data_IF_081931522109
#
_entry.id   IF_081931522109
#
_cell.length_a   1.000
_cell.length_b   1.000
_cell.length_c   1.000
_cell.angle_alpha   90.00
_cell.angle_beta   90.00
_cell.angle_gamma   90.00
#
_symmetry.space_group_name_H-M   'P 1'
#
loop_
_entity.id
_entity.type
_entity.pdbx_description
1 polymer ?
#
# COMPACT_ATOMS: atom_id res chain seq x y z
N UNK A 1 9.08 56.87 -6.70
CA UNK A 1 8.64 55.82 -5.70
C UNK A 1 9.15 54.35 -6.61
N UNK A 2 10.27 54.19 -5.67
CA UNK A 2 10.61 52.90 -6.70
C UNK A 2 10.60 51.25 -5.87
N UNK A 3 9.43 50.16 -6.40
CA UNK A 3 8.86 49.60 -5.42
C UNK A 3 10.04 48.27 -5.77
N UNK A 4 10.69 48.50 -4.68
CA UNK A 4 11.42 47.19 -4.52
C UNK A 4 10.50 46.02 -4.23
N UNK A 5 10.45 44.96 -5.59
CA UNK A 5 10.05 43.71 -4.93
C UNK A 5 11.47 42.67 -4.53
N UNK A 6 10.71 42.46 -3.05
CA UNK A 6 11.46 41.52 -2.04
C UNK A 6 11.14 39.94 -3.12
N UNK A 7 11.94 39.80 -3.93
CA UNK A 7 11.78 38.50 -4.26
C UNK A 7 12.30 37.82 -3.32
N UNK A 8 11.46 36.69 -2.53
CA UNK A 8 11.62 35.67 -1.35
C UNK A 8 12.76 34.71 -2.40
N UNK A 9 13.97 34.40 -1.41
CA UNK A 9 14.99 33.29 -1.85
C UNK A 9 13.57 32.00 -1.83
N UNK A 10 13.77 31.27 -2.93
CA UNK A 10 12.83 30.44 -3.92
C UNK A 10 13.65 29.12 -2.77
N UNK A 11 13.19 28.99 -1.43
CA UNK A 11 13.49 27.90 -0.65
C UNK A 11 12.96 26.47 -1.76
N UNK A 12 13.69 26.09 -2.13
CA UNK A 12 14.11 24.52 -3.09
C UNK A 12 13.22 23.90 -1.89
N UNK A 13 11.81 23.52 -2.38
CA UNK A 13 10.87 22.25 -2.07
C UNK A 13 11.60 21.32 -1.93
N UNK A 14 11.25 20.20 -0.88
CA UNK A 14 12.03 18.60 -1.05
C UNK A 14 11.06 18.09 -1.89
N UNK A 15 10.94 17.10 -2.88
CA UNK A 15 10.77 16.54 -3.63
C UNK A 15 10.30 15.09 -2.82
N UNK A 16 10.65 14.35 -1.67
CA UNK A 16 10.65 14.05 -0.91
C UNK A 16 10.77 13.65 0.49
N UNK A 17 10.44 13.15 1.40
CA UNK A 17 11.27 13.48 2.72
C UNK A 17 10.72 11.91 3.71
N UNK A 18 11.25 11.70 4.83
CA UNK A 18 10.58 10.73 5.28
C UNK A 18 10.19 11.34 6.65
N UNK A 19 8.76 11.09 7.22
CA UNK A 19 7.66 11.17 7.72
C UNK A 19 7.52 10.34 8.78
N UNK A 20 8.31 10.46 10.02
CA UNK A 20 8.14 9.36 11.35
C UNK A 20 7.74 9.97 12.49
N UNK A 21 6.36 10.10 12.33
CA UNK A 21 5.19 10.40 13.27
C UNK A 21 4.30 9.94 13.71
N UNK A 22 4.52 9.52 15.51
CA UNK A 22 3.12 8.63 16.23
C UNK A 22 3.94 7.63 16.33
N UNK A 23 2.69 6.17 16.99
CA UNK A 23 2.87 5.10 17.03
C UNK A 23 2.69 4.99 16.30
N UNK A 24 2.88 3.20 15.65
CA UNK A 24 2.31 2.45 14.66
C UNK A 24 1.74 1.44 15.52
N UNK A 25 0.51 1.29 14.34
CA UNK A 25 -0.70 0.40 14.75
C UNK A 25 -0.43 -0.78 13.27
N UNK A 26 -0.67 -2.05 13.51
CA UNK A 26 -0.31 -2.77 12.75
C UNK A 26 -1.17 -4.13 12.90
N UNK A 27 -1.94 -4.61 11.70
CA UNK A 27 -3.28 -5.53 12.17
C UNK A 27 -2.27 -6.90 12.57
N UNK A 28 -1.20 -7.36 11.99
CA UNK A 28 -0.47 -8.04 12.35
C UNK A 28 1.05 -7.96 12.97
N UNK A 29 1.72 -8.97 14.16
CA UNK A 29 2.73 -8.92 14.71
C UNK A 29 3.64 -8.60 13.76
N UNK A 30 5.01 -7.94 14.17
CA UNK A 30 5.76 -7.48 13.40
C UNK A 30 6.59 -8.60 11.96
N UNK A 31 7.08 -9.92 13.20
CA UNK A 31 7.19 -11.13 12.77
C UNK A 31 6.48 -12.10 11.15
N UNK A 32 5.34 -11.42 11.16
CA UNK A 32 4.28 -12.16 10.31
C UNK A 32 5.06 -10.91 9.02
N UNK A 33 5.31 -9.61 9.11
CA UNK A 33 5.30 -9.07 7.99
C UNK A 33 6.72 -9.28 7.61
N UNK A 34 7.99 -9.85 8.57
CA UNK A 34 9.32 -10.26 8.43
C UNK A 34 9.16 -11.36 7.78
N UNK A 35 8.23 -12.08 7.45
CA UNK A 35 8.05 -13.65 7.35
C UNK A 35 8.14 -13.80 6.12
N UNK A 36 6.96 -12.75 5.56
CA UNK A 36 6.67 -12.10 4.53
C UNK A 36 7.29 -11.61 3.57
N UNK A 37 7.80 -11.02 3.84
CA UNK A 37 9.71 -9.87 2.92
C UNK A 37 10.40 -10.79 2.78
N UNK A 38 10.45 -12.01 3.62
CA UNK A 38 11.26 -12.82 3.56
C UNK A 38 11.21 -14.07 2.47
N UNK A 39 9.83 -14.16 2.38
CA UNK A 39 9.39 -14.63 1.31
C UNK A 39 9.78 -14.12 -0.41
N UNK A 40 9.19 -12.55 -0.33
CA UNK A 40 9.41 -12.37 -1.50
C UNK A 40 10.90 -11.56 -1.85
N UNK A 41 12.05 -11.54 -0.84
CA UNK A 41 13.45 -11.43 -0.81
C UNK A 41 13.65 -12.85 -1.63
N UNK A 42 13.27 -14.30 -1.22
CA UNK A 42 13.66 -15.16 -1.97
C UNK A 42 13.18 -15.14 -3.33
N UNK A 43 12.20 -15.10 -3.54
CA UNK A 43 11.26 -14.49 -4.43
C UNK A 43 12.53 -13.88 -5.62
N UNK A 44 12.70 -12.68 -4.99
CA UNK A 44 13.76 -11.63 -5.87
C UNK A 44 14.85 -12.46 -6.23
N UNK A 45 15.66 -12.98 -5.43
CA UNK A 45 17.11 -13.89 -5.12
C UNK A 45 17.17 -14.67 -6.12
N UNK A 46 16.07 -15.68 -6.24
CA UNK A 46 15.90 -17.32 -7.41
C UNK A 46 15.57 -16.43 -9.13
N UNK A 47 15.10 -14.90 -8.92
CA UNK A 47 14.61 -14.29 -10.34
C UNK A 47 15.97 -13.32 -11.01
N UNK A 48 17.08 -13.35 -9.61
CA UNK A 48 18.38 -12.39 -10.17
C UNK A 48 18.05 -10.47 -10.36
N UNK A 49 16.56 -10.58 -9.33
CA UNK A 49 16.30 -9.33 -8.90
C UNK A 49 16.87 -8.59 -8.14
N UNK A 50 17.38 -7.26 -8.04
CA UNK A 50 17.63 -6.60 -6.76
C UNK A 50 16.26 -6.08 -6.11
N UNK A 51 15.59 -5.45 -6.33
CA UNK A 51 14.37 -4.85 -5.84
C UNK A 51 13.22 -5.25 -7.00
N UNK A 52 11.96 -4.82 -5.81
CA UNK A 52 10.74 -4.56 -6.12
C UNK A 52 9.89 -4.02 -5.86
N UNK A 53 9.16 -3.39 -6.98
CA UNK A 53 8.62 -2.22 -7.07
C UNK A 53 7.06 -2.48 -6.90
N UNK A 54 6.57 -2.80 -5.81
CA UNK A 54 4.80 -2.86 -5.93
C UNK A 54 4.00 -1.82 -5.83
N UNK A 55 2.75 -2.13 -6.84
CA UNK A 55 1.87 -0.93 -6.99
C UNK A 55 0.28 -0.91 -6.68
N UNK A 56 -0.15 -2.53 -6.38
CA UNK A 56 -1.01 -3.17 -6.06
C UNK A 56 -1.62 -2.64 -4.83
N UNK A 57 -2.54 -2.63 -4.65
CA UNK A 57 -3.05 -2.33 -2.95
C UNK A 57 -3.26 -3.46 -2.03
N UNK A 58 -3.07 -4.65 -2.96
CA UNK A 58 -2.93 -5.95 -2.22
C UNK A 58 -1.52 -6.15 -1.93
N UNK A 59 -0.82 -6.40 -2.49
CA UNK A 59 1.13 -6.53 -2.19
C UNK A 59 1.31 -5.30 -1.42
N UNK A 60 1.03 -4.68 -1.94
CA UNK A 60 1.12 -3.48 -0.60
C UNK A 60 0.45 -3.51 0.98
N UNK A 61 -0.48 -3.94 0.86
CA UNK A 61 -1.15 -3.98 2.35
C UNK A 61 -0.43 -5.25 2.65
N UNK A 62 -0.58 -6.55 1.77
CA UNK A 62 0.27 -7.64 2.20
C UNK A 62 1.47 -7.69 2.92
N UNK A 63 2.33 -7.17 2.03
CA UNK A 63 3.60 -6.68 2.54
C UNK A 63 4.27 -5.77 3.54
N UNK A 64 3.67 -4.75 3.39
CA UNK A 64 3.84 -3.58 4.56
C UNK A 64 2.80 -3.72 5.78
N UNK A 65 1.37 -3.73 5.30
CA UNK A 65 0.51 -3.53 6.18
C UNK A 65 -0.29 -2.41 6.08
N UNK A 66 0.00 -1.30 4.90
CA UNK A 66 -0.52 0.01 4.73
C UNK A 66 -1.86 -0.31 3.83
N UNK A 67 -2.57 -0.28 3.79
CA UNK A 67 -4.08 -0.55 3.30
C UNK A 67 -4.66 0.97 2.83
N UNK A 68 -3.90 1.57 1.88
CA UNK A 68 -4.57 2.95 0.70
C UNK A 68 -5.82 2.68 -0.13
N UNK A 69 -6.44 3.92 -0.21
CA UNK A 69 -7.33 3.89 -1.26
C UNK A 69 -6.50 4.31 -2.56
N UNK A 70 -6.74 3.76 -3.43
CA UNK A 70 -6.24 4.71 -4.87
C UNK A 70 -6.80 5.69 -5.64
N UNK A 71 -6.89 6.49 -4.65
CA UNK A 71 -7.75 7.54 -5.22
C UNK A 71 -6.60 9.18 -5.32
N UNK A 72 -6.65 9.33 -6.80
CA UNK A 72 -5.82 10.39 -7.31
C UNK A 72 -4.44 10.56 -7.27
N UNK A 73 -4.06 9.73 -6.56
CA UNK A 73 -2.27 9.62 -5.67
C UNK A 73 -1.69 8.12 -6.06
N UNK A 74 -0.38 7.82 -7.08
CA UNK A 74 -0.11 6.60 -6.75
C UNK A 74 0.48 6.49 -5.17
N UNK A 75 0.86 5.21 -5.03
CA UNK A 75 0.90 4.57 -3.91
C UNK A 75 2.29 3.21 -4.61
N UNK A 76 3.11 2.88 -3.57
CA UNK A 76 4.36 1.73 -4.12
C UNK A 76 4.58 1.42 -3.06
N UNK A 77 5.31 0.35 -2.83
CA UNK A 77 5.92 -0.38 -1.86
C UNK A 77 7.48 -1.02 -2.84
N UNK A 78 8.55 -0.42 -2.16
CA UNK A 78 9.62 -0.73 -2.56
C UNK A 78 10.58 -2.07 -1.59
N UNK A 79 10.78 -3.11 -2.47
CA UNK A 79 11.39 -3.94 -1.30
C UNK A 79 12.86 -3.82 -2.07
N UNK A 80 14.16 -4.23 -1.40
CA UNK A 80 14.98 -4.55 -1.37
C UNK A 80 16.08 -5.91 -0.71
N UNK A 81 16.41 -6.34 -0.73
CA UNK A 81 17.09 -7.61 0.44
C UNK A 81 17.14 -7.22 1.55
N UNK A 82 17.29 -5.74 1.52
CA UNK A 82 17.82 -4.98 3.25
C UNK A 82 16.54 -4.38 3.82
N UNK A 83 16.31 -3.41 2.45
CA UNK A 83 15.06 -2.47 3.21
C UNK A 83 13.41 -2.68 2.76
N UNK A 84 12.64 -2.39 3.09
CA UNK A 84 11.36 -2.59 2.74
C UNK A 84 10.62 -0.74 3.06
N UNK A 85 10.14 -0.27 2.00
CA UNK A 85 9.86 1.57 2.17
C UNK A 85 8.73 1.84 1.14
N UNK A 86 7.59 1.90 2.14
CA UNK A 86 6.10 2.45 1.35
C UNK A 86 6.65 3.83 0.78
N UNK A 87 6.12 4.06 -0.36
CA UNK A 87 5.99 5.38 -1.38
C UNK A 87 4.77 6.16 -0.99
N UNK A 88 4.35 7.15 -0.49
CA UNK A 88 2.99 7.75 -0.24
C UNK A 88 3.09 9.03 -0.43
N UNK A 89 1.97 9.81 -0.86
CA UNK A 89 1.63 11.39 -0.92
C UNK A 89 1.60 11.94 0.28
N UNK A 90 2.23 13.25 -0.17
CA UNK A 90 2.21 14.43 0.68
C UNK A 90 1.11 14.39 1.46
N UNK A 91 -0.22 14.66 0.80
CA UNK A 91 -1.92 14.59 1.47
C UNK A 91 -2.22 13.59 2.61
N UNK A 92 -0.88 12.39 2.84
CA UNK A 92 -1.37 11.52 3.83
C UNK A 92 -0.84 11.39 4.98
N UNK A 93 0.42 12.67 4.73
CA UNK A 93 1.52 12.07 5.20
C UNK A 93 1.12 12.14 7.22
N UNK A 94 1.64 10.94 7.34
CA UNK A 94 2.32 10.24 9.51
C UNK A 94 1.19 9.31 8.84
N UNK A 95 0.02 9.25 8.37
CA UNK A 95 -0.92 7.83 8.31
C UNK A 95 -0.39 6.12 7.92
N UNK A 96 0.88 7.16 6.07
CA UNK A 96 1.54 5.64 5.97
C UNK A 96 2.45 5.34 7.25
N UNK A 97 3.03 6.16 7.48
CA UNK A 97 4.01 5.50 8.52
C UNK A 97 3.98 4.88 9.95
N UNK A 98 2.36 4.96 10.31
CA UNK A 98 1.82 4.52 11.15
C UNK A 98 1.34 3.29 11.19
N UNK A 99 0.78 3.15 9.93
CA UNK A 99 0.32 1.81 9.03
C UNK A 99 1.63 0.80 8.50
N UNK A 100 2.52 0.76 8.54
CA UNK A 100 3.39 0.56 7.72
C UNK A 100 4.73 -0.33 8.55
N UNK A 101 4.79 -1.47 8.07
CA UNK A 101 5.82 -2.24 8.48
C UNK A 101 6.96 -1.66 7.77
N UNK A 102 8.26 -1.27 8.09
CA UNK A 102 9.20 -1.01 7.57
C UNK A 102 9.71 0.29 7.65
N UNK A 103 10.06 1.14 6.38
CA UNK A 103 9.80 2.29 6.25
C UNK A 103 8.83 3.24 5.72
N UNK A 104 9.11 4.72 5.36
CA UNK A 104 8.23 5.32 4.76
C UNK A 104 9.07 6.60 4.13
N UNK A 105 8.88 6.66 2.75
CA UNK A 105 9.18 8.03 2.23
C UNK A 105 7.66 8.33 1.74
N UNK A 106 7.54 10.11 2.11
CA UNK A 106 6.91 10.84 1.42
C UNK A 106 7.23 11.75 0.38
N UNK A 107 6.56 11.37 -0.92
CA UNK A 107 6.49 12.55 -2.06
C UNK A 107 5.93 13.74 -1.96
N UNK A 108 6.61 14.64 -2.62
CA UNK A 108 5.36 15.78 -2.82
C UNK A 108 5.13 16.24 -3.92
N UNK A 109 3.90 17.02 -4.48
CA UNK A 109 3.23 17.50 -5.59
C UNK A 109 3.59 18.90 -6.38
N UNK A 110 5.15 19.08 -5.84
CA UNK A 110 5.61 20.61 -6.30
C UNK A 110 6.48 20.13 -8.00
N UNK A 111 6.30 18.87 -8.08
CA UNK A 111 7.13 18.75 -9.62
C UNK A 111 6.74 17.36 -9.94
N UNK A 112 6.30 17.21 -10.93
CA UNK A 112 5.80 15.73 -11.74
C UNK A 112 6.87 14.70 -11.38
N UNK A 113 6.17 13.87 -10.82
CA UNK A 113 6.87 12.51 -10.90
C UNK A 113 7.79 12.36 -10.00
N UNK A 114 7.74 13.04 -8.91
CA UNK A 114 8.38 12.92 -7.19
C UNK A 114 8.14 11.96 -6.99
N UNK A 115 6.66 11.01 -7.33
CA UNK A 115 6.66 9.54 -6.79
C UNK A 115 7.51 8.54 -7.53
N UNK A 116 8.25 8.73 -8.82
CA UNK A 116 9.13 7.85 -9.00
C UNK A 116 10.50 8.19 -8.63
N UNK A 117 10.81 9.27 -8.61
CA UNK A 117 12.27 10.09 -7.69
C UNK A 117 12.52 9.15 -6.64
N UNK A 118 11.31 9.10 -5.36
CA UNK A 118 11.38 8.64 -4.30
C UNK A 118 11.47 6.86 -4.64
N UNK A 119 11.03 6.43 -5.51
CA UNK A 119 11.37 4.95 -5.75
C UNK A 119 12.76 4.98 -6.02
N UNK A 120 13.46 6.00 -6.94
CA UNK A 120 14.69 5.78 -7.45
C UNK A 120 15.74 6.01 -6.07
N UNK A 121 15.18 6.59 -5.23
CA UNK A 121 16.37 7.29 -3.99
C UNK A 121 16.19 5.81 -3.27
N UNK A 122 15.34 4.79 -3.26
CA UNK A 122 15.41 3.56 -2.70
C UNK A 122 16.19 2.47 -3.20
N UNK A 123 15.51 2.36 -4.97
CA UNK A 123 16.29 1.57 -5.98
C UNK A 123 17.69 1.34 -6.38
N UNK A 124 17.95 2.94 -6.44
CA UNK A 124 18.75 3.32 -7.55
C UNK A 124 18.79 2.74 -8.35
N UNK A 125 19.72 3.51 -9.77
CA UNK A 125 19.75 3.02 -11.01
C UNK A 125 20.32 2.08 -11.97
N UNK A 126 19.95 1.15 -12.86
CA UNK A 126 20.37 0.30 -13.39
C UNK A 126 20.50 -0.88 -12.70
N UNK A 127 19.40 -1.08 -11.80
CA UNK A 127 19.09 -2.20 -11.13
C UNK A 127 17.98 -3.35 -11.88
N UNK A 128 17.87 -4.61 -11.67
CA UNK A 128 17.24 -5.45 -11.90
C UNK A 128 16.11 -5.37 -11.54
N UNK A 129 15.05 -5.06 -11.83
CA UNK A 129 13.41 -4.59 -11.15
C UNK A 129 12.68 -5.62 -11.24
N UNK A 130 11.94 -5.97 -10.11
CA UNK A 130 10.38 -6.87 -10.37
C UNK A 130 9.73 -5.91 -10.33
N UNK A 131 8.71 -6.20 -11.18
CA UNK A 131 7.20 -5.77 -11.04
C UNK A 131 5.93 -6.14 -11.02
N UNK A 132 5.03 -5.78 -11.20
CA UNK A 132 3.29 -6.34 -11.04
C UNK A 132 3.02 -5.92 -12.45
N UNK A 133 3.28 -7.22 -13.10
CA UNK A 133 2.39 -7.17 -15.12
C UNK A 133 0.91 -6.74 -14.87
N UNK A 134 0.24 -7.32 -13.98
CA UNK A 134 -1.10 -7.39 -13.84
C UNK A 134 -1.55 -6.56 -13.08
N UNK A 135 -1.01 -5.30 -12.65
CA UNK A 135 -1.57 -4.28 -12.12
C UNK A 135 -1.19 -2.56 -12.50
N UNK A 136 0.17 -3.00 -13.04
CA UNK A 136 1.32 -1.77 -13.88
C UNK A 136 0.72 -1.45 -15.15
N UNK A 137 -0.19 -0.35 -15.43
CA UNK A 137 -0.33 0.08 -16.88
C UNK A 137 0.77 0.64 -17.39
N UNK A 138 0.56 0.22 -18.77
CA UNK A 138 1.62 0.46 -19.42
C UNK A 138 2.59 2.00 -19.62
N UNK A 139 1.79 2.75 -19.18
CA UNK A 139 2.25 4.50 -18.70
C UNK A 139 3.04 4.69 -17.35
N UNK A 140 3.07 3.58 -16.31
CA UNK A 140 3.04 3.55 -15.24
C UNK A 140 4.74 2.32 -15.68
N UNK A 141 4.51 1.46 -16.51
CA UNK A 141 6.11 1.41 -16.69
C UNK A 141 7.11 1.92 -17.27
N UNK A 142 6.48 2.76 -18.35
CA UNK A 142 7.32 3.60 -19.62
C UNK A 142 7.79 4.66 -18.14
N UNK A 143 7.12 5.00 -17.29
CA UNK A 143 7.91 6.05 -16.34
C UNK A 143 8.55 5.06 -15.48
N UNK A 144 8.58 3.94 -14.72
CA UNK A 144 9.63 3.71 -14.53
C UNK A 144 10.70 3.09 -15.06
N UNK A 145 10.57 3.01 -16.02
CA UNK A 145 11.80 2.54 -17.24
C UNK A 145 12.67 3.74 -17.23
N UNK A 146 11.52 5.31 -17.19
CA UNK A 146 12.35 5.94 -17.71
C UNK A 146 13.44 6.78 -16.88
N UNK A 147 12.85 6.46 -15.50
CA UNK A 147 13.64 6.95 -14.14
C UNK A 147 14.64 5.94 -13.91
N UNK A 148 14.18 5.12 -13.49
CA UNK A 148 15.22 3.69 -12.92
C UNK A 148 16.04 3.02 -14.05
N UNK A 149 15.52 3.90 -15.23
CA UNK A 149 16.59 2.98 -16.57
C UNK A 149 17.01 1.77 -15.58
N UNK A 150 16.65 0.87 -15.24
CA UNK A 150 16.41 -0.36 -15.21
C UNK A 150 17.82 -1.82 -16.34
N UNK A 151 18.16 -2.33 -15.73
CA UNK A 151 19.69 -3.24 -16.35
C UNK A 151 18.68 -4.71 -17.12
N UNK A 152 17.31 -4.71 -16.22
CA UNK A 152 16.68 -5.93 -16.75
C UNK A 152 15.05 -5.51 -15.63
N UNK A 153 14.05 -6.39 -16.19
CA UNK A 153 13.05 -5.94 -15.40
C UNK A 153 12.01 -7.50 -15.38
N UNK A 154 11.16 -8.15 -14.61
CA UNK A 154 10.81 -9.28 -14.41
C UNK A 154 9.36 -8.76 -14.03
N UNK A 155 8.33 -9.71 -14.76
CA UNK A 155 6.82 -10.53 -13.82
C UNK A 155 7.02 -10.70 -12.54
N UNK A 156 6.90 -10.42 -11.46
CA UNK A 156 6.79 -11.18 -10.32
C UNK A 156 5.01 -11.41 -9.92
N UNK A 157 3.58 -10.68 -10.47
CA UNK A 157 3.02 -10.56 -10.36
C UNK A 157 2.30 -12.24 -9.67
N UNK A 158 2.74 -13.34 -10.72
CA UNK A 158 2.21 -15.23 -10.73
C UNK A 158 3.20 -15.36 -9.14
N UNK A 159 4.56 -15.21 -8.57
CA UNK A 159 5.17 -15.39 -8.00
C UNK A 159 4.98 -14.38 -6.37
N UNK A 160 4.39 -13.62 -6.27
CA UNK A 160 3.71 -12.61 -5.18
C UNK A 160 2.18 -13.34 -5.08
N UNK A 161 1.78 -13.50 -5.80
CA UNK A 161 0.06 -14.32 -6.17
C UNK A 161 0.28 -15.54 -5.15
N UNK A 162 1.22 -16.50 -5.70
CA UNK A 162 1.30 -17.81 -4.94
C UNK A 162 1.45 -17.60 -3.51
N UNK A 163 2.79 -16.53 -2.94
CA UNK A 163 2.97 -16.73 -1.62
C UNK A 163 1.41 -15.97 -0.41
N UNK A 164 0.54 -15.11 -1.31
CA UNK A 164 -0.18 -14.77 -0.90
C UNK A 164 -1.64 -16.06 -0.83
N UNK A 165 -1.47 -16.68 -1.47
CA UNK A 165 -2.73 -18.17 -1.71
C UNK A 165 -2.43 -19.21 -0.34
N UNK A 166 -1.19 -19.06 0.15
CA UNK A 166 -0.85 -20.03 0.95
C UNK A 166 -1.37 -19.02 2.72
N UNK A 167 -2.14 -19.01 3.43
CA UNK A 167 -2.56 -18.16 4.58
C UNK A 167 -1.42 -18.56 5.74
N UNK A 168 -1.44 -17.55 6.00
CA UNK A 168 -1.16 -17.73 7.69
C UNK A 168 -1.77 -18.40 8.64
N UNK A 169 -1.41 -18.76 10.24
CA UNK A 169 -2.44 -18.59 11.11
C UNK A 169 -3.17 -17.38 11.34
N UNK A 170 -2.22 -16.64 11.61
CA UNK A 170 -2.70 -14.89 11.64
C UNK A 170 -3.99 -14.78 10.76
N UNK A 171 -3.53 -15.04 9.67
CA UNK A 171 -4.38 -14.64 8.75
C UNK A 171 -5.77 -15.70 8.69
N UNK A 172 -5.93 -16.56 8.90
CA UNK A 172 -6.64 -17.15 8.33
C UNK A 172 -7.90 -17.16 10.27
N UNK A 173 -7.08 -16.25 11.16
CA UNK A 173 -7.93 -16.09 12.20
C UNK A 173 -8.66 -14.70 12.48
N UNK A 174 -7.98 -13.87 10.99
CA UNK A 174 -8.45 -12.42 10.75
C UNK A 174 -9.69 -12.79 9.70
N UNK A 175 -9.33 -13.94 8.94
CA UNK A 175 -10.85 -14.69 7.52
C UNK A 175 -11.75 -14.76 9.11
N UNK A 176 -11.28 -15.37 9.64
CA UNK A 176 -12.22 -16.50 10.39
C UNK A 176 -13.61 -15.18 11.42
N UNK A 177 -12.51 -14.05 11.84
CA UNK A 177 -13.27 -13.15 12.46
C UNK A 177 -13.92 -12.32 11.45
N UNK A 178 -13.46 -12.16 10.19
CA UNK A 178 -14.45 -11.27 9.15
C UNK A 178 -15.61 -11.97 8.93
N UNK A 179 -15.74 -13.06 8.51
CA UNK A 179 -16.48 -14.35 8.58
C UNK A 179 -17.70 -13.95 9.46
N UNK A 180 -17.22 -14.20 10.58
CA UNK A 180 -17.78 -14.28 11.87
C UNK A 180 -18.97 -12.47 11.94
N UNK A 181 -18.22 -11.48 11.03
CA UNK A 181 -19.78 -10.31 10.81
C UNK A 181 -19.99 -10.34 9.92
N UNK A 182 -19.65 -10.80 8.55
CA UNK A 182 -20.83 -10.56 7.51
C UNK A 182 -21.66 -11.76 7.85
N UNK A 183 -21.28 -13.17 9.08
CA UNK A 183 -23.12 -13.71 9.14
C UNK A 183 -23.57 -12.98 9.98
N UNK A 184 -23.20 -12.08 10.62
CA UNK A 184 -24.23 -11.04 11.91
C UNK A 184 -24.50 -10.06 10.63
N UNK A 185 -24.15 -9.47 9.68
CA UNK A 185 -25.24 -8.92 8.43
C UNK A 185 -26.17 -9.30 7.91
N UNK A 186 -25.76 -10.94 7.47
CA UNK A 186 -26.67 -11.76 6.72
C UNK A 186 -27.66 -12.26 7.79
N UNK A 187 -27.84 -12.36 8.96
CA UNK A 187 -28.64 -12.54 9.75
C UNK A 187 -29.67 -10.96 10.05
N UNK A 188 -28.95 -10.16 9.88
CA UNK A 188 -29.47 -8.91 10.27
C UNK A 188 -30.55 -8.62 9.37
N UNK A 189 -29.73 -8.57 8.00
CA UNK A 189 -30.78 -8.44 6.65
C UNK A 189 -31.71 -9.49 6.32
N UNK A 190 -31.69 -10.77 7.01
CA UNK A 190 -33.07 -11.63 6.67
C UNK A 190 -34.01 -11.22 7.37
N UNK A 191 -33.93 -10.90 8.70
CA UNK A 191 -34.43 -10.71 9.82
C UNK A 191 -35.52 -9.20 9.24
N UNK A 192 -34.51 -8.47 8.59
CA UNK A 192 -35.01 -7.15 8.34
C UNK A 192 -36.53 -7.58 7.03
N UNK A 193 -36.28 -8.58 6.02
CA UNK A 193 -36.78 -8.54 4.72
C UNK A 193 -38.76 -9.05 5.28
N UNK A 194 -39.14 -7.84 4.91
CA UNK A 194 -40.45 -8.09 5.01
C UNK A 194 -41.43 -7.55 3.63
N UNK A 195 -42.98 -7.44 3.53
CA UNK A 195 -43.48 -6.90 2.73
C UNK A 195 -43.10 -5.62 3.17
N UNK A 196 -43.59 -4.79 1.77
CA UNK A 196 -43.09 -3.06 2.10
C UNK A 196 -42.38 -2.74 2.64
N UNK A 197 -41.52 -3.12 2.95
CA UNK A 197 -39.88 -2.51 3.30
C UNK A 197 -39.13 -2.04 2.57
N UNK A 198 -37.99 -1.06 2.12
CA UNK A 198 -38.01 -0.39 1.38
C UNK A 198 -36.34 -1.13 1.12
N UNK A 199 -35.73 -1.89 0.05
CA UNK A 199 -34.25 -2.06 0.05
C UNK A 199 -33.65 -1.19 0.44
N UNK A 200 -33.08 0.28 0.46
CA UNK A 200 -32.25 0.28 1.65
C UNK A 200 -32.80 0.07 3.12
N UNK A 201 -34.04 0.27 3.63
CA UNK A 201 -33.53 -0.41 4.89
C UNK A 201 -33.42 -1.54 5.34
N UNK A 202 -33.43 -2.46 4.60
CA UNK A 202 -32.57 -3.51 4.58
C UNK A 202 -30.92 -3.55 4.16
N UNK A 203 -30.73 -3.30 3.73
CA UNK A 203 -29.19 -2.85 3.17
C UNK A 203 -28.64 -2.28 4.23
N UNK A 204 -28.93 -1.21 5.23
CA UNK A 204 -28.92 -0.34 6.61
C UNK A 204 -29.13 -1.35 7.53
N UNK A 205 -30.06 -2.46 7.81
CA UNK A 205 -29.78 -3.48 8.86
C UNK A 205 -28.39 -3.96 8.78
N UNK A 206 -28.19 -4.67 7.69
CA UNK A 206 -27.30 -5.46 7.39
C UNK A 206 -25.38 -4.49 7.88
N UNK A 207 -25.57 -3.35 7.00
CA UNK A 207 -24.81 -2.37 7.40
C UNK A 207 -24.15 -2.01 8.92
N UNK A 208 -25.52 -1.92 9.62
CA UNK A 208 -25.34 -0.88 10.90
C UNK A 208 -25.28 -2.47 11.77
N UNK A 209 -25.52 -3.55 11.72
CA UNK A 209 -25.74 -4.57 12.57
C UNK A 209 -23.68 -4.84 12.48
N UNK A 210 -23.41 -5.42 11.08
CA UNK A 210 -21.77 -5.63 10.85
C UNK A 210 -20.91 -4.07 11.60
N UNK A 211 -21.20 -2.79 11.44
CA UNK A 211 -20.66 -2.04 11.94
C UNK A 211 -20.52 -2.17 13.79
N UNK A 212 -21.41 -2.62 14.30
CA UNK A 212 -21.86 -2.67 15.49
C UNK A 212 -20.75 -3.83 15.99
N UNK A 213 -21.09 -5.18 15.30
CA UNK A 213 -20.06 -5.96 16.00
C UNK A 213 -18.60 -5.58 15.55
N UNK A 214 -18.13 -4.92 14.55
CA UNK A 214 -16.78 -4.66 14.31
C UNK A 214 -16.46 -3.60 15.65
N UNK A 215 -17.32 -3.04 16.16
CA UNK A 215 -16.93 -1.87 16.90
C UNK A 215 -17.00 -2.40 18.22
N UNK A 216 -17.69 -3.49 18.74
CA UNK A 216 -17.75 -4.57 20.04
C UNK A 216 -16.39 -5.90 19.76
N UNK A 217 -15.99 -6.04 18.48
CA UNK A 217 -14.86 -6.95 18.66
C UNK A 217 -13.61 -6.33 18.76
N UNK A 218 -13.28 -4.73 18.28
CA UNK A 218 -11.96 -4.80 17.75
C UNK A 218 -11.47 -3.52 18.53
#
# INVERSE_FOLDING_TARGET
>A
MTTTTLEKPAQSRPKSYRFHQGDRVLPFAPAEYDARLAGLRAILRDAGLDAAVLTSMHNIAYYSGFLYCSFGRPYGLVVTQTESVTISAGIDAGQPWRRCHGDNITYTDWERNNYWRAILSVTGAGKAIGYEADHMTLASKGLMDSFLKPASSADIAPATMRQRMMKSAAEIELIRAGAAVADVGGYAIHDAIRPGIREIDVAMAGRDAMELEIAARF
#
